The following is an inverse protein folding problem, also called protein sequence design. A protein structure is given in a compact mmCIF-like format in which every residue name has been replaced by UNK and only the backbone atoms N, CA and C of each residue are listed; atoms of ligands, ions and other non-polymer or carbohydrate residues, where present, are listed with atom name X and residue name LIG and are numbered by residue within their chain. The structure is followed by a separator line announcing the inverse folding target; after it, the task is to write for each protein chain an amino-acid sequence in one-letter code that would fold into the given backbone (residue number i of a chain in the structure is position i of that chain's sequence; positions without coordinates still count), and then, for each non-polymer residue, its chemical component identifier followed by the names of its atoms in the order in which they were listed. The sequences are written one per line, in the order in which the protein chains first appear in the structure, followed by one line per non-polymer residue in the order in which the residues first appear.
data_IF_890630250484
#
_entry.id   IF_890630250484
#
_cell.length_a   1.000
_cell.length_b   1.000
_cell.length_c   1.000
_cell.angle_alpha   90.00
_cell.angle_beta   90.00
_cell.angle_gamma   90.00
#
_symmetry.space_group_name_H-M   'P 1'
#
loop_
_entity.id
_entity.type
_entity.pdbx_description
1 polymer ?
#
# COMPACT_ATOMS: atom_id res chain seq x y z
N UNK A 1 -6.83 -15.43 32.03
CA UNK A 1 -7.39 -15.73 30.91
C UNK A 1 -8.68 -16.08 30.91
N UNK A 2 -8.89 -17.43 31.69
CA UNK A 2 -10.41 -17.60 31.60
C UNK A 2 -11.43 -16.68 32.01
N UNK A 3 -11.44 -16.07 32.81
CA UNK A 3 -12.23 -15.02 33.24
C UNK A 3 -12.26 -13.80 32.10
N UNK A 4 -11.34 -13.52 31.81
CA UNK A 4 -11.44 -12.29 30.68
C UNK A 4 -12.05 -12.54 29.36
N UNK A 5 -11.42 -14.17 29.37
CA UNK A 5 -12.27 -14.67 27.17
C UNK A 5 -13.66 -15.01 27.85
N UNK A 6 -13.92 -15.74 28.78
CA UNK A 6 -15.46 -15.79 29.53
C UNK A 6 -16.32 -14.66 29.42
N UNK A 7 -15.70 -13.76 30.05
CA UNK A 7 -16.36 -12.37 30.50
C UNK A 7 -16.35 -11.52 28.91
N UNK A 8 -15.89 -11.48 28.23
CA UNK A 8 -15.43 -10.96 27.27
C UNK A 8 -16.85 -10.83 25.75
N UNK A 9 -17.45 -12.79 26.05
CA UNK A 9 -18.03 -13.28 25.50
C UNK A 9 -19.49 -12.97 25.71
N UNK A 10 -19.24 -13.15 27.28
CA UNK A 10 -20.78 -12.92 28.29
C UNK A 10 -21.13 -11.63 27.76
N UNK A 11 -20.25 -10.98 27.96
CA UNK A 11 -20.33 -9.38 28.35
C UNK A 11 -20.08 -8.36 27.40
N UNK A 12 -20.67 -8.92 26.33
CA UNK A 12 -19.78 -7.62 24.35
C UNK A 12 -20.49 -5.99 25.34
N UNK A 13 -19.34 -5.67 25.13
CA UNK A 13 -19.23 -3.86 25.14
C UNK A 13 -19.12 -3.51 26.68
N UNK A 14 -18.85 -4.53 27.14
CA UNK A 14 -18.66 -4.23 28.99
C UNK A 14 -16.96 -4.00 29.11
N UNK A 15 -15.87 -3.15 29.81
CA UNK A 15 -14.50 -3.32 30.27
C UNK A 15 -14.63 -4.34 31.14
N UNK A 16 -14.92 -5.74 30.78
CA UNK A 16 -14.23 -6.53 31.26
C UNK A 16 -12.98 -6.67 32.15
N UNK A 17 -12.50 -6.44 31.72
CA UNK A 17 -10.51 -6.44 31.89
C UNK A 17 -10.37 -4.79 33.51
N UNK A 18 -11.27 -4.37 33.16
CA UNK A 18 -11.27 -3.37 34.33
C UNK A 18 -12.13 -3.73 35.46
N UNK A 19 -13.05 -4.87 35.03
CA UNK A 19 -13.99 -5.35 36.04
C UNK A 19 -12.78 -6.46 36.86
N UNK A 20 -11.72 -7.16 36.16
CA UNK A 20 -11.09 -8.40 36.66
C UNK A 20 -9.58 -7.89 37.43
N UNK A 21 -9.32 -6.40 36.52
CA UNK A 21 -8.23 -6.28 37.60
C UNK A 21 -8.61 -5.06 38.93
N UNK A 22 -9.98 -4.77 39.05
CA UNK A 22 -10.67 -4.41 40.31
C UNK A 22 -11.26 -5.12 41.47
N UNK A 23 -11.56 -6.48 40.60
CA UNK A 23 -12.08 -7.65 41.97
C UNK A 23 -10.80 -8.05 42.58
N UNK A 24 -9.44 -8.14 41.44
CA UNK A 24 -8.29 -8.92 41.91
C UNK A 24 -7.46 -7.78 42.53
N UNK A 25 -7.36 -6.41 42.19
CA UNK A 25 -7.24 -5.26 43.58
C UNK A 25 -7.61 -4.78 44.81
N UNK A 26 -8.97 -5.90 44.92
CA UNK A 26 -9.73 -5.83 46.41
C UNK A 26 -9.12 -7.42 46.72
N UNK A 27 -9.75 -8.53 46.21
CA UNK A 27 -8.87 -9.66 46.66
C UNK A 27 -7.64 -9.20 47.24
N UNK A 28 -6.98 -9.01 46.32
CA UNK A 28 -5.00 -8.89 46.92
C UNK A 28 -4.91 -7.93 47.84
N UNK A 29 -6.19 -7.10 48.17
CA UNK A 29 -5.63 -6.22 49.31
C UNK A 29 -6.57 -7.17 50.70
N UNK A 30 -7.19 -7.97 50.20
CA UNK A 30 -7.88 -8.66 51.16
C UNK A 30 -6.96 -9.40 51.77
N UNK A 31 -6.39 -10.45 51.26
CA UNK A 31 -4.99 -11.87 51.31
C UNK A 31 -4.03 -11.05 51.02
N UNK A 32 -2.92 -11.80 51.95
CA UNK A 32 -1.23 -11.48 51.92
C UNK A 32 -0.83 -12.49 50.48
N UNK A 33 -1.29 -12.13 49.27
CA UNK A 33 -1.25 -12.68 48.34
C UNK A 33 0.41 -12.28 47.67
N UNK A 34 1.41 -11.84 48.57
CA UNK A 34 2.83 -11.98 48.42
C UNK A 34 3.61 -13.24 48.93
N UNK A 35 2.77 -13.12 50.56
CA UNK A 35 2.94 -14.52 51.35
C UNK A 35 2.95 -15.69 50.98
N UNK A 36 1.66 -15.84 49.46
CA UNK A 36 0.98 -16.79 48.75
C UNK A 36 2.45 -17.13 47.74
N UNK A 37 3.57 -16.54 47.42
CA UNK A 37 4.26 -16.45 46.37
C UNK A 37 4.03 -16.18 44.89
N UNK A 38 2.88 -15.41 45.36
CA UNK A 38 2.46 -14.55 43.86
C UNK A 38 3.18 -13.15 43.60
N UNK A 39 3.99 -13.14 42.11
CA UNK A 39 4.68 -11.68 42.31
C UNK A 39 3.70 -10.63 42.31
N UNK A 40 3.77 -9.28 42.43
CA UNK A 40 2.96 -8.17 42.40
C UNK A 40 3.98 -7.27 42.05
N UNK A 41 3.14 -6.27 41.02
CA UNK A 41 3.63 -5.03 40.77
C UNK A 41 4.22 -3.90 41.74
N UNK A 42 4.22 -4.08 42.52
CA UNK A 42 5.44 -3.50 43.75
C UNK A 42 4.98 -1.82 43.67
N UNK A 43 5.77 -0.99 44.37
CA UNK A 43 5.88 0.04 44.35
C UNK A 43 6.21 1.24 43.42
N UNK A 44 4.98 1.58 42.49
CA UNK A 44 4.64 2.33 41.29
C UNK A 44 5.30 3.82 41.81
N UNK A 45 6.26 4.30 41.18
CA UNK A 45 6.79 5.79 41.57
C UNK A 45 5.68 6.90 40.94
N UNK A 46 5.36 7.71 42.19
CA UNK A 46 4.13 8.77 42.02
C UNK A 46 4.71 9.96 41.59
N UNK A 47 3.75 10.51 40.56
CA UNK A 47 3.79 11.62 40.15
C UNK A 47 4.53 11.97 38.64
N UNK A 48 4.68 13.09 37.83
CA UNK A 48 4.87 12.82 36.78
C UNK A 48 6.54 13.14 36.53
N UNK A 49 6.66 12.43 35.60
CA UNK A 49 8.20 12.69 35.14
C UNK A 49 8.72 13.61 35.23
N UNK A 50 9.87 13.96 35.15
CA UNK A 50 10.97 14.85 34.92
C UNK A 50 11.27 15.38 33.68
N UNK A 51 10.89 16.58 32.97
CA UNK A 51 10.57 16.91 32.16
C UNK A 51 12.07 17.42 31.86
N UNK A 52 12.95 17.86 32.45
CA UNK A 52 14.61 18.25 32.05
C UNK A 52 15.84 17.29 32.20
N UNK A 53 15.31 16.04 32.87
CA UNK A 53 15.99 14.89 32.49
C UNK A 53 16.40 14.08 31.61
N UNK A 54 15.10 14.22 30.10
CA UNK A 54 15.56 13.85 28.97
C UNK A 54 16.90 14.96 28.01
N UNK A 55 16.76 16.02 28.71
CA UNK A 55 17.82 16.89 27.48
C UNK A 55 19.45 17.22 28.02
N UNK A 56 18.91 16.86 29.99
CA UNK A 56 20.73 16.06 30.20
C UNK A 56 21.04 14.68 29.47
N UNK A 57 20.60 13.98 29.32
CA UNK A 57 20.78 13.06 28.62
C UNK A 57 21.17 12.87 27.34
N UNK A 58 20.61 13.92 26.33
CA UNK A 58 20.93 14.12 25.07
C UNK A 58 22.81 14.56 24.78
N UNK A 59 22.88 15.26 25.83
CA UNK A 59 24.74 16.10 26.01
C UNK A 59 25.76 14.49 25.88
N UNK A 60 25.19 13.27 26.35
CA UNK A 60 26.17 12.46 26.53
C UNK A 60 25.93 11.58 25.88
N UNK A 61 25.70 11.42 24.37
CA UNK A 61 25.45 10.37 23.85
C UNK A 61 26.15 9.91 22.65
N UNK A 62 26.94 8.35 22.24
CA UNK A 62 27.59 8.46 21.34
C UNK A 62 27.15 7.97 20.36
N UNK A 63 27.89 8.61 19.12
CA UNK A 63 27.87 8.09 18.06
C UNK A 63 27.08 6.89 17.41
N UNK A 64 27.65 5.96 17.97
CA UNK A 64 27.20 4.25 17.90
C UNK A 64 25.84 3.88 18.54
N UNK A 65 25.57 5.01 19.55
CA UNK A 65 24.09 4.44 20.33
C UNK A 65 23.18 5.22 19.51
N UNK A 66 23.13 6.80 18.87
CA UNK A 66 22.67 7.66 17.83
C UNK A 66 22.18 6.39 16.42
N UNK A 67 23.12 5.96 16.04
CA UNK A 67 22.67 5.04 15.31
C UNK A 67 21.75 3.89 15.42
N UNK A 68 21.88 3.46 16.91
CA UNK A 68 20.85 2.49 16.90
C UNK A 68 19.63 2.82 17.64
N UNK A 69 19.28 3.95 18.39
CA UNK A 69 18.07 4.88 18.64
C UNK A 69 17.87 4.92 16.83
N UNK A 70 18.71 5.51 16.16
CA UNK A 70 17.87 5.68 14.51
C UNK A 70 17.06 4.88 14.03
N UNK A 71 17.99 3.60 14.01
CA UNK A 71 16.87 2.27 13.65
C UNK A 71 15.93 2.30 15.01
N UNK A 72 16.09 2.29 15.63
CA UNK A 72 14.80 1.78 16.33
C UNK A 72 13.84 2.67 16.21
N UNK A 73 13.91 4.52 16.07
CA UNK A 73 13.08 5.40 16.04
C UNK A 73 12.59 5.37 14.59
N UNK A 74 13.17 4.71 13.56
CA UNK A 74 12.33 4.87 12.10
C UNK A 74 11.48 3.81 12.11
N UNK A 75 11.83 1.69 12.51
CA UNK A 75 10.89 1.16 12.80
C UNK A 75 9.98 1.64 14.35
N UNK A 76 9.93 2.43 14.76
CA UNK A 76 9.02 2.67 15.63
C UNK A 76 8.27 3.80 14.85
N UNK A 77 8.19 4.53 14.17
CA UNK A 77 7.69 5.46 13.30
C UNK A 77 6.96 4.70 11.95
N UNK A 78 7.45 3.57 11.19
CA UNK A 78 6.75 2.76 10.58
C UNK A 78 5.45 2.27 10.84
N UNK A 79 5.86 1.22 12.20
CA UNK A 79 4.79 0.98 12.56
C UNK A 79 3.94 2.05 13.09
N UNK A 80 3.97 2.84 14.19
CA UNK A 80 3.00 3.55 14.14
C UNK A 80 2.28 4.52 13.50
N UNK A 81 3.15 4.61 12.24
CA UNK A 81 2.36 5.62 10.94
C UNK A 81 1.49 4.60 10.26
N UNK A 82 2.18 3.32 10.05
CA UNK A 82 1.15 2.47 9.15
C UNK A 82 -0.33 1.60 10.49
N UNK A 83 0.01 1.71 11.19
CA UNK A 83 -1.46 1.50 12.25
C UNK A 83 -2.27 2.54 12.80
N UNK A 84 -1.47 3.90 13.03
CA UNK A 84 -2.38 5.10 12.85
C UNK A 84 -3.10 5.70 11.24
N UNK A 85 -2.78 5.23 10.19
CA UNK A 85 -3.06 5.36 8.97
C UNK A 85 -4.04 4.45 8.85
N UNK A 86 -4.13 2.91 8.85
CA UNK A 86 -5.03 2.50 9.00
C UNK A 86 -5.92 2.40 9.79
N UNK A 87 -5.93 3.15 11.05
CA UNK A 87 -7.24 2.91 11.85
C UNK A 87 -8.13 4.59 11.50
N UNK A 88 -7.21 5.06 11.10
CA UNK A 88 -7.83 6.66 10.55
C UNK A 88 -8.88 6.49 9.50
N UNK A 89 -7.87 6.01 8.74
CA UNK A 89 -8.75 5.28 6.99
C UNK A 89 -10.21 4.63 7.87
N UNK A 90 -9.94 3.30 8.48
CA UNK A 90 -10.84 2.42 8.49
C UNK A 90 -12.25 3.19 9.41
N UNK A 91 -12.33 4.14 10.08
CA UNK A 91 -12.98 5.16 10.49
C UNK A 91 -14.01 6.18 10.05
N UNK A 92 -12.62 6.80 8.84
CA UNK A 92 -13.18 7.60 7.53
C UNK A 92 -14.40 7.29 7.13
N UNK A 93 -13.58 5.82 6.30
CA UNK A 93 -14.70 4.95 5.32
C UNK A 93 -15.88 4.85 6.02
N UNK A 94 -15.96 4.14 7.59
CA UNK A 94 -17.24 4.21 8.19
C UNK A 94 -18.08 5.29 8.60
N UNK A 95 -17.47 6.54 8.74
CA UNK A 95 -17.92 7.75 9.12
C UNK A 95 -18.39 8.85 7.62
N UNK A 96 -17.70 8.90 6.58
CA UNK A 96 -17.88 9.28 5.92
C UNK A 96 -17.05 10.73 5.70
N UNK A 97 -15.99 10.47 6.19
CA UNK A 97 -15.04 11.81 6.23
C UNK A 97 -13.85 11.81 5.65
N UNK A 98 -13.13 12.79 5.07
CA UNK A 98 -12.16 12.58 4.42
C UNK A 98 -10.76 12.39 5.36
N UNK A 99 -9.63 11.75 5.44
CA UNK A 99 -8.43 11.39 5.98
C UNK A 99 -7.01 12.37 5.36
N UNK A 100 -6.66 13.67 5.66
CA UNK A 100 -5.24 14.03 5.30
C UNK A 100 -4.06 13.34 5.63
N UNK A 101 -3.44 12.60 5.13
CA UNK A 101 -2.42 11.86 5.90
C UNK A 101 -1.05 12.69 6.06
N UNK A 102 -0.93 13.67 5.56
CA UNK A 102 0.11 14.68 5.90
C UNK A 102 -0.36 15.20 7.30
N UNK A 103 -1.56 15.39 7.56
CA UNK A 103 -2.10 15.96 8.91
C UNK A 103 -1.58 14.95 10.07
N UNK A 104 -2.57 14.31 9.73
CA UNK A 104 -2.28 13.00 10.86
C UNK A 104 -0.70 12.41 11.28
N UNK A 105 -0.05 12.61 10.16
CA UNK A 105 1.59 12.24 10.40
C UNK A 105 2.51 13.42 11.31
N UNK A 106 1.73 14.31 10.86
CA UNK A 106 2.08 16.09 11.25
C UNK A 106 1.95 15.64 12.74
N UNK A 107 0.36 15.64 13.66
CA UNK A 107 -0.14 15.40 14.33
C UNK A 107 0.42 14.02 15.54
N UNK A 108 0.46 12.88 14.80
CA UNK A 108 1.55 11.58 15.49
C UNK A 108 2.81 12.34 15.93
N UNK A 109 3.41 13.06 14.47
CA UNK A 109 4.79 13.39 14.91
C UNK A 109 4.90 14.26 16.31
N UNK A 110 4.14 15.29 16.41
CA UNK A 110 3.68 15.96 17.03
C UNK A 110 3.71 15.14 19.15
N UNK A 111 2.69 14.75 18.79
CA UNK A 111 1.99 13.97 19.65
C UNK A 111 3.33 13.14 20.57
N UNK A 112 4.26 11.86 19.39
CA UNK A 112 5.65 11.44 20.11
C UNK A 112 6.55 11.91 20.22
N UNK A 113 6.67 13.63 19.99
CA UNK A 113 8.19 14.18 20.73
C UNK A 113 7.27 14.74 21.57
N UNK A 114 6.40 14.98 22.23
CA UNK A 114 5.84 15.94 23.52
C UNK A 114 5.79 14.55 24.55
N UNK A 115 5.46 13.23 24.16
CA UNK A 115 5.75 11.87 24.76
C UNK A 115 7.01 11.68 25.07
N UNK A 116 7.66 12.07 24.73
CA UNK A 116 9.30 11.79 24.78
C UNK A 116 10.07 12.55 25.65
N UNK A 117 9.38 13.79 25.37
CA UNK A 117 9.95 14.87 26.30
C UNK A 117 9.51 14.91 27.71
N UNK A 118 8.34 13.59 28.01
CA UNK A 118 8.08 13.43 29.07
C UNK A 118 8.54 11.89 29.60
N UNK A 119 9.19 11.42 28.98
CA UNK A 119 9.66 10.01 29.24
C UNK A 119 8.81 8.94 28.87
N UNK A 120 7.83 9.45 27.75
CA UNK A 120 7.04 8.21 27.36
C UNK A 120 7.28 7.55 26.23
N UNK A 121 6.74 6.56 25.52
CA UNK A 121 6.81 5.76 24.49
C UNK A 121 5.84 6.32 23.20
N UNK A 122 6.77 6.10 22.48
CA UNK A 122 5.89 6.64 20.87
C UNK A 122 4.63 6.75 20.59
N UNK A 123 3.24 7.46 20.54
CA UNK A 123 1.89 7.11 20.26
C UNK A 123 2.30 6.94 19.28
N UNK A 124 0.82 5.81 18.94
CA UNK A 124 0.28 5.73 18.27
C UNK A 124 -1.25 5.16 18.37
N UNK A 125 -2.01 5.23 17.11
CA UNK A 125 -3.63 5.35 16.73
C UNK A 125 -4.11 3.37 16.44
N UNK A 126 -4.40 2.84 17.71
CA UNK A 126 -4.55 1.56 17.60
C UNK A 126 -6.36 1.36 17.40
N UNK A 127 -6.12 0.17 16.00
CA UNK A 127 -7.47 0.19 16.14
C UNK A 127 -8.56 0.03 17.05
N UNK A 128 -8.76 -1.11 18.01
CA UNK A 128 -8.79 -1.78 19.08
C UNK A 128 -9.04 -0.48 19.86
N UNK A 129 -7.82 0.51 20.90
CA UNK A 129 -8.60 1.50 21.20
C UNK A 129 -9.48 2.73 20.64
N UNK A 130 -9.40 2.85 19.19
CA UNK A 130 -10.66 3.65 18.47
C UNK A 130 -12.06 3.00 18.86
N UNK A 131 -11.87 1.80 18.09
CA UNK A 131 -13.45 1.24 18.04
C UNK A 131 -13.81 1.10 19.75
N UNK A 132 -13.37 0.85 20.95
CA UNK A 132 -13.94 1.03 22.11
C UNK A 132 -14.07 2.61 22.28
N UNK A 133 -13.75 3.30 21.75
CA UNK A 133 -13.81 4.88 22.23
C UNK A 133 -15.00 4.99 21.19
N UNK A 134 -15.37 4.67 20.31
CA UNK A 134 -16.56 5.14 19.21
C UNK A 134 -17.30 4.34 19.52
N UNK A 135 -17.39 3.13 19.95
CA UNK A 135 -18.61 2.29 21.11
C UNK A 135 -19.05 2.99 22.10
N UNK A 136 -17.91 3.57 22.53
CA UNK A 136 -18.54 4.37 24.00
C UNK A 136 -19.36 5.59 23.01
N UNK A 137 -19.45 6.12 22.33
CA UNK A 137 -20.24 7.20 21.67
C UNK A 137 -19.07 8.57 21.97
N UNK A 138 -18.38 8.00 21.91
CA UNK A 138 -17.66 9.42 21.32
C UNK A 138 -17.31 9.72 19.79
N UNK A 139 -17.14 10.80 19.99
CA UNK A 139 -17.71 12.44 18.70
C UNK A 139 -16.50 12.76 18.43
N UNK A 140 -15.58 13.43 19.51
CA UNK A 140 -15.12 14.41 19.42
C UNK A 140 -13.39 13.88 20.14
N UNK A 141 -12.25 14.45 19.39
CA UNK A 141 -11.34 14.37 20.52
C UNK A 141 -11.45 14.62 22.11
N UNK A 142 -12.36 15.13 22.64
CA UNK A 142 -12.40 15.78 23.80
C UNK A 142 -12.65 14.31 24.66
N UNK A 143 -12.93 13.52 24.09
CA UNK A 143 -12.72 11.78 25.02
C UNK A 143 -11.49 11.81 25.10
N UNK A 144 -10.24 11.91 24.47
CA UNK A 144 -8.77 11.60 24.79
C UNK A 144 -8.68 12.71 26.28
N UNK A 145 -9.03 14.21 25.78
CA UNK A 145 -8.87 14.80 27.01
C UNK A 145 -9.12 14.36 28.17
N UNK A 146 -10.13 13.85 28.28
CA UNK A 146 -10.89 13.60 29.50
C UNK A 146 -10.55 12.51 29.88
N UNK A 147 -9.85 10.99 29.11
CA UNK A 147 -9.40 10.21 29.38
C UNK A 147 -7.91 10.48 30.03
N UNK A 148 -7.08 11.26 29.14
CA UNK A 148 -5.66 11.59 29.62
C UNK A 148 -5.66 11.99 31.02
N UNK A 149 -6.86 13.35 31.58
CA UNK A 149 -6.85 13.81 32.52
C UNK A 149 -7.30 12.75 33.78
N UNK A 150 -8.04 11.53 33.63
CA UNK A 150 -8.33 10.80 34.04
C UNK A 150 -6.99 9.77 34.51
N UNK A 151 -6.46 9.38 33.40
CA UNK A 151 -5.20 8.38 33.87
C UNK A 151 -4.10 9.50 34.76
N UNK A 152 -4.21 10.78 34.26
CA UNK A 152 -3.40 11.99 35.21
C UNK A 152 -3.41 11.89 36.05
N UNK A 153 -4.75 11.81 36.66
CA UNK A 153 -5.53 12.17 38.23
C UNK A 153 -5.15 10.82 38.81
N UNK A 154 -4.74 9.42 38.02
CA UNK A 154 -4.77 8.36 39.32
C UNK A 154 -3.16 8.15 39.02
N UNK A 155 -2.25 8.45 37.92
CA UNK A 155 -0.58 8.84 38.28
C UNK A 155 -0.95 9.48 39.52
N UNK A 156 -1.38 10.39 40.19
CA UNK A 156 -0.83 11.55 41.08
C UNK A 156 -1.72 10.93 42.39
N UNK A 157 -2.74 10.11 42.46
CA UNK A 157 -3.19 10.04 44.00
C UNK A 157 -3.52 8.68 43.78
N UNK A 158 -3.25 7.62 42.68
CA UNK A 158 -3.94 6.22 42.95
C UNK A 158 -2.93 5.20 42.67
N UNK A 159 -1.86 5.78 42.45
CA UNK A 159 -0.55 4.84 42.19
C UNK A 159 -0.30 3.43 43.01
N UNK A 160 -0.18 4.13 44.05
CA UNK A 160 -0.62 2.84 45.79
C UNK A 160 -1.80 1.78 45.56
N UNK A 161 -2.15 2.21 45.18
CA UNK A 161 -3.69 0.83 44.89
C UNK A 161 -3.08 0.08 43.99
N UNK A 162 -2.02 -0.15 43.28
CA UNK A 162 -1.57 -0.81 41.61
C UNK A 162 -0.77 -1.58 42.53
N UNK A 163 -0.05 -1.16 43.82
CA UNK A 163 1.34 -2.40 44.17
C UNK A 163 0.40 -3.44 44.50
N UNK A 164 -0.22 -3.80 44.90
CA UNK A 164 -0.94 -5.28 45.25
C UNK A 164 -1.16 -6.05 44.33
N UNK A 165 -0.92 -5.86 42.90
CA UNK A 165 -1.71 -6.11 41.78
C UNK A 165 -0.99 -7.51 41.39
N UNK A 166 -1.04 -8.14 41.13
CA UNK A 166 -0.72 -9.57 40.53
C UNK A 166 -0.02 -9.24 39.57
N UNK A 167 1.43 -9.33 38.74
CA UNK A 167 1.76 -9.61 37.52
C UNK A 167 0.61 -10.30 36.67
N UNK A 168 0.50 -11.51 37.15
CA UNK A 168 -0.17 -12.36 36.29
C UNK A 168 -1.61 -11.59 35.67
N UNK A 169 -2.27 -10.90 36.02
CA UNK A 169 -3.43 -10.32 36.16
C UNK A 169 -3.15 -9.37 34.63
N UNK A 170 -2.03 -8.93 34.81
CA UNK A 170 -1.58 -7.99 33.63
C UNK A 170 -1.27 -8.37 32.40
N UNK A 171 -0.07 -9.95 32.79
CA UNK A 171 0.05 -10.99 31.79
C UNK A 171 -1.03 -11.60 31.35
N UNK A 172 -2.13 -11.87 31.93
CA UNK A 172 -3.63 -12.32 30.97
C UNK A 172 -4.72 -11.46 30.34
N UNK A 173 -4.37 -10.28 30.61
CA UNK A 173 -4.61 -8.71 29.58
C UNK A 173 -4.18 -8.76 28.66
N UNK A 174 -2.76 -9.33 28.38
CA UNK A 174 -1.85 -8.87 27.12
C UNK A 174 -2.53 -10.13 26.36
N UNK A 175 -2.59 -11.09 26.67
CA UNK A 175 -2.21 -12.23 26.33
C UNK A 175 -3.35 -12.52 25.73
N UNK A 176 -4.88 -11.85 26.10
CA UNK A 176 -6.12 -11.85 25.71
C UNK A 176 -6.16 -10.57 24.63
N UNK A 177 -5.53 -9.91 24.82
CA UNK A 177 -5.31 -8.40 23.90
C UNK A 177 -4.90 -9.05 22.25
N UNK A 178 -3.56 -9.65 22.76
CA UNK A 178 -3.16 -10.31 21.46
C UNK A 178 -3.69 -11.05 20.34
N UNK A 179 -4.12 -11.98 21.84
CA UNK A 179 -5.37 -13.12 20.77
C UNK A 179 -5.85 -12.51 20.10
N UNK A 180 -6.31 -11.71 20.36
CA UNK A 180 -7.56 -10.95 19.39
C UNK A 180 -6.93 -9.86 18.69
N UNK A 181 -5.63 -9.91 18.42
CA UNK A 181 -4.49 -9.39 17.11
C UNK A 181 -4.84 -10.17 16.25
N UNK A 182 -5.20 -11.39 16.24
CA UNK A 182 -5.04 -12.59 15.24
C UNK A 182 -6.34 -13.04 14.83
N UNK A 183 -5.67 -12.32 13.36
CA UNK A 183 -7.32 -12.55 12.39
C UNK A 183 -7.20 -13.62 11.45
N UNK A 184 -7.38 -14.55 11.76
CA UNK A 184 -7.24 -15.83 10.35
C UNK A 184 -8.05 -15.60 9.74
N UNK A 185 -9.40 -14.61 10.11
CA UNK A 185 -10.07 -14.91 8.69
C UNK A 185 -9.67 -13.92 7.72
N UNK A 186 -8.89 -13.17 7.90
CA UNK A 186 -8.20 -11.79 7.05
C UNK A 186 -7.21 -12.67 5.81
N UNK A 187 -6.16 -13.19 6.73
CA UNK A 187 -5.23 -14.42 6.20
C UNK A 187 -5.90 -14.98 5.37
N UNK A 188 -7.11 -16.13 5.96
CA UNK A 188 -7.78 -16.82 4.52
C UNK A 188 -8.50 -16.36 3.54
N UNK A 189 -8.92 -14.96 3.44
CA UNK A 189 -9.56 -14.34 2.79
C UNK A 189 -8.05 -13.42 1.78
N UNK A 190 -6.94 -13.40 2.48
CA UNK A 190 -6.10 -13.39 1.44
C UNK A 190 -5.62 -14.26 0.57
N UNK A 191 -5.48 -15.41 1.38
CA UNK A 191 -5.20 -16.48 0.52
C UNK A 191 -5.84 -16.89 -0.69
N UNK A 192 -7.02 -16.65 -0.42
CA UNK A 192 -8.36 -16.50 -1.96
C UNK A 192 -8.02 -15.83 -2.98
N UNK A 193 -8.50 -13.93 -2.34
CA UNK A 193 -8.38 -12.60 -3.06
C UNK A 193 -7.04 -12.83 -3.74
N UNK A 194 -5.70 -12.40 -3.29
CA UNK A 194 -4.03 -12.43 -3.52
C UNK A 194 -3.41 -12.97 -3.05
N UNK A 195 -2.59 -13.80 -3.75
CA UNK A 195 -1.40 -14.80 -3.59
C UNK A 195 0.04 -14.24 -3.43
N UNK A 196 -0.30 -13.02 -3.88
CA UNK A 196 0.90 -12.17 -3.80
C UNK A 196 1.04 -11.41 -2.18
N UNK A 197 0.11 -10.83 -1.87
CA UNK A 197 -0.54 -10.47 -0.77
C UNK A 197 -0.41 -10.76 0.47
N UNK A 198 -0.67 -12.42 0.05
CA UNK A 198 -0.37 -13.53 1.04
C UNK A 198 1.08 -13.77 1.53
N UNK A 199 1.48 -13.84 0.19
CA UNK A 199 3.17 -13.89 0.02
C UNK A 199 3.80 -12.82 0.84
N UNK A 200 3.40 -11.54 1.13
CA UNK A 200 4.02 -10.86 1.93
C UNK A 200 3.42 -10.71 2.92
N UNK A 201 2.41 -11.18 3.42
CA UNK A 201 1.87 -11.16 4.85
C UNK A 201 2.37 -12.65 5.32
N UNK A 202 2.81 -13.52 4.85
CA UNK A 202 3.73 -14.34 5.53
C UNK A 202 5.49 -14.22 5.39
N UNK A 203 5.84 -13.21 4.57
CA UNK A 203 7.80 -12.77 4.54
C UNK A 203 7.03 -11.87 6.19
N UNK A 204 6.20 -10.87 5.99
CA UNK A 204 6.21 -9.98 7.30
C UNK A 204 6.04 -10.65 8.19
N UNK A 205 5.38 -12.17 8.39
CA UNK A 205 5.14 -12.68 10.02
C UNK A 205 6.35 -13.56 10.10
N UNK A 206 7.29 -14.11 9.33
CA UNK A 206 8.30 -15.01 9.29
C UNK A 206 9.22 -14.01 9.61
N UNK A 207 9.39 -13.02 8.81
CA UNK A 207 11.18 -11.67 9.26
C UNK A 207 10.52 -11.76 10.46
N UNK A 208 9.57 -10.90 11.03
CA UNK A 208 9.19 -10.84 12.30
C UNK A 208 9.60 -11.89 13.96
N UNK A 209 8.98 -12.83 13.46
CA UNK A 209 9.03 -14.38 14.27
C UNK A 209 11.01 -14.45 14.22
N UNK A 210 11.72 -14.73 13.26
CA UNK A 210 12.85 -14.97 12.94
C UNK A 210 13.80 -14.07 13.35
N UNK A 211 13.98 -12.29 12.86
CA UNK A 211 14.76 -11.86 13.44
C UNK A 211 14.22 -10.88 14.15
N UNK A 212 13.18 -10.60 14.51
CA UNK A 212 12.73 -9.56 16.03
C UNK A 212 11.61 -8.45 14.53
N UNK A 213 11.06 -7.67 15.39
CA UNK A 213 10.18 -7.20 15.19
C UNK A 213 10.63 -5.79 14.17
N UNK A 214 11.91 -5.20 14.78
CA UNK A 214 12.36 -4.02 13.95
C UNK A 214 12.78 -4.72 12.50
N UNK A 215 13.86 -5.88 12.81
CA UNK A 215 14.35 -6.06 10.94
C UNK A 215 13.21 -7.31 10.38
N UNK A 216 12.43 -7.49 11.28
CA UNK A 216 11.21 -8.20 10.55
C UNK A 216 10.20 -7.18 9.99
N UNK A 217 9.92 -6.30 10.39
CA UNK A 217 9.30 -4.89 9.59
C UNK A 217 10.04 -4.32 8.48
N UNK A 218 11.02 -4.26 8.37
CA UNK A 218 11.85 -3.46 7.35
C UNK A 218 11.53 -4.25 6.35
N UNK A 219 12.32 -5.84 6.61
CA UNK A 219 11.73 -6.50 5.23
C UNK A 219 10.59 -6.90 4.70
N UNK A 220 9.84 -6.66 5.85
CA UNK A 220 8.11 -6.82 4.91
C UNK A 220 8.26 -5.32 4.23
N UNK A 221 8.23 -4.47 4.68
CA UNK A 221 8.65 -3.24 3.71
C UNK A 221 9.01 -3.80 2.54
N UNK A 222 10.74 -3.78 2.21
CA UNK A 222 11.40 -4.00 1.32
C UNK A 222 10.96 -4.92 0.62
N UNK A 223 9.83 -5.88 0.89
CA UNK A 223 9.46 -7.39 0.03
C UNK A 223 8.55 -7.01 -0.46
N UNK A 224 7.75 -6.12 0.28
CA UNK A 224 6.65 -5.23 -0.28
C UNK A 224 6.58 -4.43 -1.39
N UNK A 225 7.28 -3.32 -1.54
CA UNK A 225 8.29 -2.65 -2.73
C UNK A 225 8.77 -3.30 -3.75
N UNK A 226 9.69 -4.53 -3.45
CA UNK A 226 9.88 -5.91 -4.50
C UNK A 226 8.59 -6.35 -5.37
N UNK A 227 7.90 -6.50 -4.35
CA UNK A 227 6.68 -7.06 -5.25
C UNK A 227 5.95 -6.25 -6.10
N UNK A 228 6.01 -4.99 -5.61
CA UNK A 228 4.86 -3.80 -6.44
C UNK A 228 5.80 -3.36 -7.59
N UNK A 229 6.77 -3.21 -7.63
CA UNK A 229 8.43 -3.05 -8.47
C UNK A 229 7.73 -4.49 -9.49
N UNK A 230 7.98 -5.32 -9.45
CA UNK A 230 7.60 -6.90 -9.89
C UNK A 230 6.22 -6.89 -11.09
N UNK A 231 5.56 -6.55 -10.58
CA UNK A 231 4.22 -6.50 -10.69
C UNK A 231 4.12 -5.36 -11.93
N UNK A 232 4.74 -4.26 -11.74
CA UNK A 232 4.73 -3.17 -12.83
C UNK A 232 5.78 -3.53 -13.53
N UNK A 233 6.63 -4.59 -13.37
CA UNK A 233 8.15 -4.32 -14.51
C UNK A 233 7.54 -5.65 -15.55
N UNK A 234 6.06 -6.41 -15.50
CA UNK A 234 5.51 -7.46 -16.43
C UNK A 234 4.11 -7.02 -16.85
N UNK A 235 3.73 -5.76 -16.87
CA UNK A 235 2.63 -5.55 -17.47
C UNK A 235 2.40 -5.89 -18.62
N UNK A 236 0.75 -6.01 -18.50
CA UNK A 236 -0.11 -6.76 -19.38
C UNK A 236 -0.12 -6.50 -20.89
N UNK A 237 0.21 -7.11 -21.93
CA UNK A 237 0.44 -6.85 -23.17
C UNK A 237 -1.05 -7.37 -23.59
N UNK A 238 -1.82 -6.70 -24.28
CA UNK A 238 -3.12 -7.03 -24.71
C UNK A 238 -2.95 -7.48 -26.19
N UNK A 239 -3.11 -8.51 -26.69
CA UNK A 239 -3.30 -8.17 -28.32
C UNK A 239 -4.82 -7.91 -28.46
N UNK A 240 -5.09 -7.55 -29.19
CA UNK A 240 -6.67 -6.68 -29.41
C UNK A 240 -6.95 -7.62 -30.76
N UNK A 241 -7.90 -7.73 -30.46
CA UNK A 241 -9.36 -8.24 -31.50
C UNK A 241 -10.73 -7.35 -31.30
N UNK A 242 -11.58 -6.93 -32.61
CA UNK A 242 -13.01 -6.35 -32.47
C UNK A 242 -13.27 -7.48 -32.25
N UNK A 243 -14.10 -6.74 -31.44
CA UNK A 243 -15.23 -7.05 -30.93
C UNK A 243 -16.97 -7.35 -31.80
N UNK A 244 -17.23 -8.38 -31.94
CA UNK A 244 -18.07 -8.66 -33.66
C UNK A 244 -19.32 -7.68 -32.96
N UNK A 245 -19.76 -7.20 -34.55
CA UNK A 245 -21.04 -5.84 -34.51
C UNK A 245 -20.88 -4.78 -33.98
N UNK A 246 -19.33 -4.67 -33.45
CA UNK A 246 -18.61 -3.14 -33.10
C UNK A 246 -17.62 -2.92 -33.35
N UNK A 247 -17.52 -1.09 -33.57
CA UNK A 247 -16.05 -0.85 -33.31
C UNK A 247 -15.02 -0.50 -32.22
N UNK A 248 -15.26 -1.73 -30.97
CA UNK A 248 -14.71 -1.63 -29.74
C UNK A 248 -13.95 -2.91 -30.25
N UNK A 249 -12.45 -2.85 -29.21
CA UNK A 249 -11.39 -3.75 -29.39
C UNK A 249 -11.20 -4.04 -27.51
N UNK A 250 -11.13 -5.40 -27.83
CA UNK A 250 -10.61 -5.69 -26.66
C UNK A 250 -9.80 -7.09 -26.44
N UNK A 251 -9.11 -7.59 -25.47
CA UNK A 251 -8.21 -8.30 -25.47
C UNK A 251 -8.61 -9.88 -25.98
N UNK A 252 -8.03 -10.27 -27.24
CA UNK A 252 -8.29 -11.55 -27.45
C UNK A 252 -7.53 -12.72 -27.36
N UNK A 253 -7.04 -12.68 -26.18
CA UNK A 253 -6.95 -13.99 -25.34
C UNK A 253 -7.75 -14.18 -24.62
N UNK A 254 -8.62 -13.21 -23.69
CA UNK A 254 -9.56 -13.07 -22.65
C UNK A 254 -10.92 -13.37 -23.26
N UNK A 255 -10.68 -13.04 -24.63
CA UNK A 255 -11.84 -13.01 -25.36
C UNK A 255 -11.64 -13.55 -27.07
N UNK A 256 -11.92 -14.98 -26.98
CA UNK A 256 -11.29 -15.72 -28.12
C UNK A 256 -12.52 -15.30 -29.39
N UNK A 257 -13.35 -15.04 -29.15
CA UNK A 257 -14.68 -14.31 -29.73
C UNK A 257 -14.56 -13.16 -30.84
N UNK A 258 -13.55 -12.33 -30.12
CA UNK A 258 -13.03 -11.36 -30.79
C UNK A 258 -12.30 -11.58 -32.33
N UNK A 259 -12.94 -10.78 -33.46
CA UNK A 259 -12.44 -11.14 -35.18
C UNK A 259 -11.28 -10.14 -35.17
N UNK A 260 -9.40 -10.99 -35.56
CA UNK A 260 -8.81 -10.77 -35.79
C UNK A 260 -8.67 -9.82 -36.93
N UNK A 261 -8.09 -9.05 -37.06
CA UNK A 261 -7.71 -7.89 -38.94
C UNK A 261 -7.07 -8.51 -39.47
N UNK A 262 -6.81 -9.14 -40.54
CA UNK A 262 -5.79 -10.22 -41.46
C UNK A 262 -4.70 -8.83 -41.44
N UNK A 263 -3.24 -9.49 -41.86
CA UNK A 263 -2.27 -8.54 -41.53
C UNK A 263 -2.04 -7.43 -40.41
N UNK A 264 -3.04 -7.39 -39.89
CA UNK A 264 -3.21 -6.36 -38.73
C UNK A 264 -3.21 -6.45 -37.34
N UNK A 265 -1.72 -6.77 -36.06
CA UNK A 265 -1.63 -6.89 -35.11
C UNK A 265 -2.19 -5.63 -34.38
N UNK A 266 -2.85 -5.59 -33.68
CA UNK A 266 -3.61 -4.38 -32.86
C UNK A 266 -3.19 -4.95 -31.17
N UNK A 267 -2.39 -3.88 -30.18
CA UNK A 267 -1.77 -4.07 -28.95
C UNK A 267 -2.01 -3.05 -27.92
N UNK A 268 -2.04 -2.98 -26.76
CA UNK A 268 -2.26 -2.21 -26.02
C UNK A 268 -1.43 -2.67 -24.44
N UNK A 269 -0.62 -1.98 -23.93
CA UNK A 269 0.19 -2.04 -22.79
C UNK A 269 -1.10 -1.57 -21.60
N UNK A 270 -0.68 -2.53 -20.44
CA UNK A 270 -2.12 -2.18 -19.40
C UNK A 270 -1.27 -1.59 -18.40
N UNK A 271 -0.49 -0.28 -18.47
CA UNK A 271 0.16 0.71 -17.71
C UNK A 271 1.11 1.77 -18.37
N UNK A 272 1.93 1.96 -17.19
CA UNK A 272 2.69 3.11 -17.98
C UNK A 272 3.95 2.33 -18.54
N UNK A 273 4.33 3.02 -19.65
CA UNK A 273 5.82 2.30 -20.59
C UNK A 273 7.01 3.05 -19.74
N UNK A 274 7.89 2.36 -18.83
CA UNK A 274 8.78 2.75 -17.76
C UNK A 274 10.42 2.19 -18.47
N UNK A 275 11.42 2.62 -18.07
CA UNK A 275 12.75 1.79 -18.46
C UNK A 275 13.27 0.77 -17.16
N UNK A 276 11.93 0.20 -16.48
CA UNK A 276 12.13 -1.66 -16.04
C UNK A 276 11.30 -2.33 -16.49
N UNK A 277 10.03 -2.52 -17.85
CA UNK A 277 9.55 -3.36 -18.18
C UNK A 277 9.36 -2.69 -19.79
N UNK A 278 10.33 -1.95 -20.40
CA UNK A 278 10.40 -1.87 -21.91
C UNK A 278 10.98 -2.82 -22.64
N UNK A 279 11.50 -4.06 -22.13
CA UNK A 279 12.59 -5.03 -22.76
C UNK A 279 11.12 -6.03 -22.80
N UNK A 280 10.62 -6.01 -21.66
CA UNK A 280 9.56 -7.38 -21.87
C UNK A 280 8.21 -6.41 -22.56
N UNK A 281 7.93 -5.90 -22.65
CA UNK A 281 6.83 -5.15 -23.83
C UNK A 281 7.11 -5.06 -25.14
N UNK A 282 8.61 -5.06 -25.52
CA UNK A 282 9.03 -5.56 -26.78
C UNK A 282 9.53 -6.58 -27.19
N UNK A 283 9.95 -7.44 -26.19
CA UNK A 283 10.06 -9.03 -26.41
C UNK A 283 8.70 -9.71 -26.67
N UNK A 284 7.43 -9.48 -25.95
CA UNK A 284 6.58 -10.07 -25.90
C UNK A 284 5.68 -9.43 -27.63
N UNK A 285 5.87 -7.97 -27.83
CA UNK A 285 5.19 -7.63 -29.00
C UNK A 285 5.90 -8.25 -30.42
N UNK A 286 7.85 -8.29 -30.22
CA UNK A 286 8.11 -9.22 -31.07
C UNK A 286 7.68 -10.58 -31.51
N UNK A 287 7.77 -11.43 -30.07
CA UNK A 287 7.25 -12.37 -30.36
C UNK A 287 6.30 -12.76 -31.01
N UNK A 288 5.33 -12.08 -30.45
CA UNK A 288 3.79 -12.44 -31.26
C UNK A 288 3.85 -11.95 -32.42
N UNK A 289 4.94 -11.28 -33.22
CA UNK A 289 5.30 -10.82 -34.70
C UNK A 289 5.49 -12.05 -35.22
N UNK A 290 6.61 -12.65 -34.81
CA UNK A 290 7.36 -13.62 -35.23
C UNK A 290 6.02 -15.10 -35.68
N UNK A 291 5.01 -14.85 -35.07
CA UNK A 291 4.03 -15.82 -35.00
C UNK A 291 3.08 -15.67 -36.12
N UNK A 292 2.94 -14.70 -36.97
CA UNK A 292 2.51 -13.85 -37.51
C UNK A 292 3.21 -13.87 -38.86
N UNK A 293 3.13 -14.31 -39.79
CA UNK A 293 3.98 -14.39 -41.17
C UNK A 293 3.26 -13.48 -42.37
N UNK A 294 2.33 -13.25 -42.28
CA UNK A 294 1.61 -12.40 -43.08
C UNK A 294 0.98 -11.12 -42.54
N UNK A 295 1.77 -10.57 -41.72
CA UNK A 295 1.35 -9.37 -40.88
C UNK A 295 1.98 -8.06 -41.51
N UNK A 296 1.19 -7.38 -41.82
CA UNK A 296 2.24 -6.06 -42.57
C UNK A 296 2.09 -4.82 -41.81
N UNK A 297 1.73 -4.72 -40.76
CA UNK A 297 1.05 -3.68 -39.48
C UNK A 297 0.78 -3.87 -38.08
N UNK A 298 1.67 -3.34 -37.50
CA UNK A 298 1.33 -3.33 -35.89
C UNK A 298 1.03 -2.09 -35.55
N UNK A 299 -0.05 -1.90 -34.71
CA UNK A 299 -0.51 -0.73 -34.12
C UNK A 299 -0.51 -1.26 -32.81
N UNK A 300 -0.08 0.37 -31.85
CA UNK A 300 0.00 0.39 -31.06
C UNK A 300 -1.02 1.28 -29.96
N UNK A 301 -1.85 0.76 -29.18
CA UNK A 301 -2.79 1.82 -28.49
C UNK A 301 -2.84 2.11 -27.27
N UNK A 302 -2.13 3.90 -27.41
CA UNK A 302 -1.49 3.89 -26.14
C UNK A 302 -2.41 4.56 -24.79
N UNK A 303 -4.06 4.43 -25.61
CA UNK A 303 -5.22 4.98 -24.33
C UNK A 303 -5.07 4.36 -22.52
N UNK A 304 -4.45 3.48 -22.61
CA UNK A 304 -4.20 2.33 -21.13
C UNK A 304 -2.77 2.87 -20.88
N UNK A 305 -1.99 3.69 -21.43
CA UNK A 305 -0.35 3.94 -21.14
C UNK A 305 -0.54 5.32 -20.59
N UNK A 306 -0.51 5.82 -19.29
CA UNK A 306 -0.73 7.10 -18.85
C UNK A 306 0.44 7.90 -18.74
N UNK A 307 1.50 7.28 -18.76
CA UNK A 307 2.81 7.74 -18.48
C UNK A 307 3.63 6.75 -19.39
N UNK A 308 4.72 8.08 -20.45
CA UNK A 308 5.73 7.28 -20.65
C UNK A 308 7.19 7.84 -20.29
N UNK A 309 8.12 7.61 -20.19
CA UNK A 309 9.33 7.70 -20.13
C UNK A 309 10.71 7.87 -21.32
N UNK A 310 11.54 8.44 -21.10
CA UNK A 310 12.44 8.79 -22.23
C UNK A 310 12.69 7.33 -22.68
N UNK A 311 12.79 6.06 -21.93
CA UNK A 311 13.30 4.80 -22.02
C UNK A 311 12.29 4.04 -22.77
N UNK A 312 11.17 4.11 -22.23
CA UNK A 312 9.77 4.16 -23.43
C UNK A 312 9.76 4.57 -24.50
N UNK A 313 9.89 5.76 -24.83
CA UNK A 313 9.91 6.82 -25.73
C UNK A 313 11.18 5.87 -27.01
N UNK A 314 12.24 5.55 -26.27
CA UNK A 314 13.50 4.77 -27.42
C UNK A 314 13.46 3.81 -27.53
N UNK A 315 12.30 2.86 -26.78
CA UNK A 315 12.10 1.24 -27.28
C UNK A 315 10.98 1.21 -27.72
N UNK A 316 10.34 2.57 -28.38
CA UNK A 316 9.02 2.68 -29.37
C UNK A 316 10.02 2.71 -30.77
N UNK A 317 11.05 3.67 -30.77
CA UNK A 317 11.64 3.92 -31.72
C UNK A 317 12.48 2.27 -32.09
N UNK A 318 12.65 1.43 -30.96
CA UNK A 318 13.38 0.50 -31.53
C UNK A 318 12.68 -0.61 -32.30
N UNK A 319 11.40 -0.58 -31.93
CA UNK A 319 10.05 -0.92 -32.41
C UNK A 319 10.06 -1.04 -33.61
N UNK A 320 9.83 0.42 -33.75
CA UNK A 320 9.41 0.68 -35.19
C UNK A 320 10.86 0.06 -36.34
N UNK A 321 12.08 0.44 -35.92
CA UNK A 321 13.26 0.12 -36.61
C UNK A 321 13.28 -1.24 -36.70
N UNK A 322 13.04 -2.62 -36.07
CA UNK A 322 12.87 -3.96 -35.87
C UNK A 322 11.81 -4.31 -36.77
N UNK A 323 10.48 -3.11 -37.00
CA UNK A 323 9.28 -4.07 -37.79
C UNK A 323 9.77 -3.36 -39.06
N UNK A 324 10.19 -2.49 -39.46
CA UNK A 324 10.48 -1.94 -40.56
C UNK A 324 11.72 -2.58 -41.25
N UNK A 325 12.64 -2.92 -40.38
CA UNK A 325 13.32 -4.44 -41.26
C UNK A 325 13.06 -5.66 -41.71
N UNK A 326 11.90 -5.87 -40.55
CA UNK A 326 10.73 -6.96 -41.41
C UNK A 326 9.83 -6.68 -42.62
N UNK A 327 9.88 -5.17 -42.85
CA UNK A 327 8.72 -4.58 -43.90
C UNK A 327 7.13 -4.54 -43.26
N UNK A 328 7.37 -4.50 -42.12
CA UNK A 328 5.93 -4.13 -41.23
C UNK A 328 5.90 -2.65 -40.59
N UNK A 329 4.83 -1.98 -41.09
CA UNK A 329 4.46 -0.66 -40.92
C UNK A 329 4.28 -0.78 -39.52
N UNK A 330 4.45 0.22 -38.48
CA UNK A 330 3.93 0.75 -37.52
C UNK A 330 3.44 1.75 -36.95
N UNK A 331 2.35 1.68 -35.79
CA UNK A 331 1.74 2.83 -35.87
C UNK A 331 1.61 3.04 -34.81
N UNK A 332 1.26 4.66 -33.72
CA UNK A 332 0.90 4.73 -32.62
C UNK A 332 -0.66 5.94 -32.64
N UNK A 333 -1.68 5.07 -31.66
CA UNK A 333 -2.66 5.84 -31.57
C UNK A 333 -3.18 5.91 -29.83
N UNK A 334 -4.37 6.62 -30.07
CA UNK A 334 -5.14 6.84 -28.66
C UNK A 334 -3.90 7.53 -27.43
N UNK A 335 -3.12 8.07 -27.71
CA UNK A 335 -2.15 8.79 -26.50
C UNK A 335 -2.34 10.29 -26.06
N UNK A 336 -2.59 9.63 -24.63
CA UNK A 336 -3.05 10.98 -23.64
C UNK A 336 -1.49 12.27 -24.08
N UNK A 337 -2.49 13.45 -23.83
CA UNK A 337 -1.31 15.01 -24.10
C UNK A 337 -0.11 14.19 -23.28
N UNK A 338 0.31 14.59 -22.39
CA UNK A 338 1.71 14.58 -21.46
C UNK A 338 2.35 13.14 -22.42
N UNK A 339 1.79 11.73 -22.91
CA UNK A 339 2.39 11.29 -23.20
C UNK A 339 2.98 11.75 -24.91
N UNK A 340 1.96 12.21 -25.86
CA UNK A 340 2.10 13.15 -27.14
C UNK A 340 3.13 13.79 -27.19
N UNK A 341 3.18 14.69 -26.27
CA UNK A 341 4.20 15.64 -25.70
C UNK A 341 5.73 15.29 -25.50
N UNK A 342 5.76 13.81 -24.92
CA UNK A 342 7.10 13.59 -24.87
C UNK A 342 7.66 12.75 -25.93
N UNK A 343 6.53 11.90 -26.86
CA UNK A 343 6.97 11.20 -27.55
C UNK A 343 6.87 12.90 -28.97
N UNK A 344 6.42 13.91 -28.91
CA UNK A 344 7.01 14.63 -29.88
C UNK A 344 8.18 15.10 -29.81
N UNK A 345 8.47 15.95 -28.33
CA UNK A 345 9.98 15.31 -28.03
C UNK A 345 10.59 14.61 -28.38
N UNK A 346 11.28 13.56 -28.45
CA UNK A 346 11.74 12.46 -28.90
C UNK A 346 12.26 12.30 -30.47
N UNK A 347 10.81 13.22 -30.98
CA UNK A 347 10.81 12.94 -32.82
C UNK A 347 10.09 11.70 -33.05
N UNK A 348 9.31 11.15 -32.54
CA UNK A 348 8.72 9.63 -32.93
C UNK A 348 7.89 10.01 -34.17
N UNK A 349 6.99 10.84 -34.14
CA UNK A 349 5.86 11.34 -35.32
C UNK A 349 6.81 11.13 -36.93
N UNK A 350 7.94 11.55 -36.65
CA UNK A 350 8.82 11.86 -37.94
C UNK A 350 8.85 9.92 -38.40
N UNK A 351 8.46 9.33 -37.79
CA UNK A 351 8.71 7.73 -37.76
C UNK A 351 7.93 7.38 -37.81
N UNK A 352 6.68 7.00 -36.60
CA UNK A 352 5.16 6.56 -36.70
C UNK A 352 4.05 7.17 -37.36
N UNK A 353 4.44 8.57 -37.63
CA UNK A 353 3.45 9.60 -38.73
C UNK A 353 2.44 10.40 -37.37
N UNK A 354 2.05 11.29 -37.33
CA UNK A 354 1.31 12.16 -36.86
C UNK A 354 0.35 11.43 -35.60
N UNK A 355 0.89 11.53 -34.67
CA UNK A 355 0.33 11.29 -33.26
C UNK A 355 -0.57 12.43 -32.76
N UNK A 356 -1.63 12.15 -33.24
CA UNK A 356 -2.66 13.23 -33.24
C UNK A 356 -4.15 12.54 -32.23
N UNK A 357 -5.15 12.93 -31.68
CA UNK A 357 -5.80 12.53 -30.68
C UNK A 357 -7.86 12.73 -32.01
N UNK A 358 -7.11 12.38 -33.24
CA UNK A 358 -8.14 12.29 -33.93
C UNK A 358 -8.12 10.60 -34.79
N UNK A 359 -7.17 9.80 -34.41
CA UNK A 359 -6.93 8.68 -35.03
C UNK A 359 -7.72 7.81 -33.95
N UNK A 360 -8.82 7.18 -33.95
CA UNK A 360 -9.36 5.94 -33.30
C UNK A 360 -8.48 4.84 -34.00
N UNK A 361 -8.25 4.24 -32.92
CA UNK A 361 -7.68 2.19 -32.82
C UNK A 361 -8.48 1.85 -34.17
N UNK A 362 -9.62 1.66 -34.87
CA UNK A 362 -10.89 1.31 -35.66
C UNK A 362 -10.09 1.72 -37.02
N UNK A 363 -9.66 3.00 -37.38
CA UNK A 363 -9.26 3.85 -37.95
C UNK A 363 -8.10 3.13 -38.72
N UNK A 364 -7.02 3.17 -37.60
CA UNK A 364 -5.61 3.00 -37.76
C UNK A 364 -5.64 1.12 -38.22
N UNK A 365 -6.46 0.45 -37.89
CA UNK A 365 -6.70 -1.18 -38.09
C UNK A 365 -7.28 -1.02 -39.82
N UNK A 366 -8.34 0.04 -39.86
CA UNK A 366 -9.01 -0.02 -40.91
C UNK A 366 -8.25 0.09 -42.64
N UNK A 367 -7.46 1.24 -42.51
CA UNK A 367 -6.17 1.62 -43.22
C UNK A 367 -5.19 0.53 -43.51
N UNK A 368 -5.29 -0.62 -43.09
CA UNK A 368 -4.31 -1.60 -43.10
C UNK A 368 -4.61 -2.50 -44.31
N UNK A 369 -6.05 -2.71 -44.33
CA UNK A 369 -6.62 -3.55 -45.22
C UNK A 369 -6.47 -3.07 -47.08
N UNK A 370 -6.10 -1.84 -46.84
CA UNK A 370 -5.91 -1.50 -48.47
C UNK A 370 -4.96 -2.18 -49.36
N UNK A 371 -4.93 -2.91 -50.26
CA UNK A 371 -3.52 -3.29 -50.76
C UNK A 371 -2.72 -2.00 -51.98
N UNK A 372 -1.54 -2.27 -50.91
CA UNK A 372 -0.81 -1.13 -51.64
C UNK A 372 -0.38 -0.97 -53.20
N UNK A 373 -1.44 -0.18 -53.63
CA UNK A 373 -1.70 -0.31 -55.19
C UNK A 373 -2.61 1.15 -55.59
N UNK A 374 -2.88 2.56 -55.11
CA UNK A 374 -3.03 3.74 -55.64
C UNK A 374 -2.87 4.59 -54.47
N UNK A 375 -1.71 5.04 -55.15
CA UNK A 375 -1.35 5.82 -55.18
C UNK A 375 -0.41 6.32 -55.81
N UNK A 376 -0.97 7.03 -56.94
CA UNK A 376 -0.47 7.47 -58.26
C UNK A 376 -1.00 7.86 -59.25
N UNK A 377 -1.41 9.26 -59.01
CA UNK A 377 -2.29 10.05 -60.08
C UNK A 377 -3.45 10.56 -59.48
N UNK A 378 -3.44 11.37 -58.91
CA UNK A 378 -4.55 12.53 -58.96
C UNK A 378 -3.89 13.86 -57.74
N UNK A 379 -2.92 14.59 -58.79
CA UNK A 379 -2.44 15.76 -58.08
C UNK A 379 -1.68 16.74 -58.74
N UNK A 380 -2.36 17.03 -60.20
CA UNK A 380 -1.77 18.16 -60.91
C UNK A 380 -2.60 18.50 -62.15
N UNK A 381 -3.70 19.22 -61.59
CA UNK A 381 -4.41 19.82 -62.68
C UNK A 381 -5.30 20.88 -62.16
N UNK A 382 -4.87 21.90 -61.65
CA UNK A 382 -5.72 23.33 -61.84
C UNK A 382 -5.32 24.57 -60.73
N UNK A 383 -4.57 25.16 -61.37
CA UNK A 383 -4.58 26.62 -61.14
C UNK A 383 -4.60 26.92 -62.35
N UNK A 384 -4.91 27.38 -63.29
CA UNK A 384 -4.91 28.60 -63.78
C UNK A 384 -5.59 29.81 -63.43
#
# INVERSE_FOLDING_TARGET
VGALAVGGKVLPGRPVALGVVLLTLVGASLAPVEQLGVRVVGRLPAGLPDFLSVAASLGDLRVEEVRQLTRLAFACFLLAYIESVSSARTFALKHRYPVDPRQELLGLGSASLLAGLWQGFPVAGGLSQSAVNEKGGARTPLSLVVASAVVGLVLLFFTGLFRSLPEAVLAAIVLVAVAGLIDLKELRYLWHASRIDFAAAGVALTGVLLMGVLDGVVIAVLASVVMLLSRSARPHVAFLGRIPGTDRFSDATRHPENEGTPGVLAFRVEGSLVYFNVDHVLQSVLQRVQGEPELQRVVYDLSNTPYVDVAGARMLRRLHDELAGMGIGFRVVGAHGEVRDRLRFEKLEDWVGPINRHVSLGEAVAVGVQPAGTRGCEERTTHG
#
